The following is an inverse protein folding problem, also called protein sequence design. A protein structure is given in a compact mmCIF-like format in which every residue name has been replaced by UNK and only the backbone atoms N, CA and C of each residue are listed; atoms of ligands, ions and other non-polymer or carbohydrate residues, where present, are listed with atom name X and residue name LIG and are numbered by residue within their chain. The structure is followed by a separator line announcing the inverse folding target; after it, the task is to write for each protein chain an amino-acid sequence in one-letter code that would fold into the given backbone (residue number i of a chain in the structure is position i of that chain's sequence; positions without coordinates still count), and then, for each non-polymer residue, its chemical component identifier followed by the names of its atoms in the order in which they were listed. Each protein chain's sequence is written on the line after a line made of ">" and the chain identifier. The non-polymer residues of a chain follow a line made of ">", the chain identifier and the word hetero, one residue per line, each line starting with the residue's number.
data_IF_615437395467
#
_entry.id   IF_615437395467
#
_cell.length_a   1.000
_cell.length_b   1.000
_cell.length_c   1.000
_cell.angle_alpha   90.00
_cell.angle_beta   90.00
_cell.angle_gamma   90.00
#
_symmetry.space_group_name_H-M   'P 1'
#
loop_
_entity.id
_entity.type
_entity.pdbx_description
1 polymer ?
#
# COMPACT_ATOMS: atom_id res chain seq x y z
N UNK A 1 2.34 7.09 -23.89
CA UNK A 1 2.38 7.85 -22.46
C UNK A 1 3.37 7.02 -21.68
N UNK A 2 4.66 6.92 -21.33
CA UNK A 2 5.56 6.35 -20.58
C UNK A 2 5.31 7.58 -19.50
N UNK A 3 4.57 7.23 -18.57
CA UNK A 3 4.99 7.94 -16.88
C UNK A 3 6.04 8.30 -16.45
N UNK A 4 6.18 9.46 -15.86
CA UNK A 4 6.99 9.82 -15.22
C UNK A 4 7.48 8.90 -13.61
N UNK A 5 8.35 7.84 -14.31
CA UNK A 5 8.88 6.79 -12.80
C UNK A 5 10.18 7.15 -12.71
N UNK A 6 11.07 7.89 -12.10
CA UNK A 6 11.88 8.32 -11.81
C UNK A 6 12.83 7.53 -12.10
N UNK A 7 13.89 7.18 -13.45
CA UNK A 7 14.37 6.13 -13.90
C UNK A 7 15.84 5.13 -12.78
N UNK A 8 16.27 6.20 -11.76
CA UNK A 8 17.67 6.53 -11.79
C UNK A 8 17.67 6.74 -10.31
N UNK A 9 16.94 6.14 -9.58
CA UNK A 9 17.27 6.19 -8.38
C UNK A 9 18.71 4.99 -7.57
N UNK A 10 19.86 5.87 -6.84
CA UNK A 10 20.69 5.61 -6.53
C UNK A 10 20.92 4.24 -5.62
N UNK A 11 21.18 3.11 -5.92
CA UNK A 11 21.17 2.24 -4.67
C UNK A 11 21.53 2.60 -3.95
N UNK A 12 20.71 2.04 -2.35
CA UNK A 12 20.93 2.45 -0.77
C UNK A 12 22.08 1.40 -0.31
N UNK A 13 22.90 1.55 0.49
CA UNK A 13 23.04 0.36 1.76
C UNK A 13 22.19 0.25 2.82
N UNK A 14 21.50 -1.07 3.29
CA UNK A 14 20.77 -0.86 4.42
C UNK A 14 20.82 -2.19 4.54
N UNK A 15 19.64 -2.38 6.35
CA UNK A 15 19.56 -3.38 7.01
C UNK A 15 18.22 -4.02 6.50
N UNK A 16 17.91 -5.11 6.05
CA UNK A 16 16.41 -5.44 5.68
C UNK A 16 15.45 -5.22 7.07
N UNK A 17 14.58 -4.55 6.82
CA UNK A 17 13.46 -4.38 8.24
C UNK A 17 13.27 -6.15 8.93
N UNK A 18 13.55 -7.14 8.16
CA UNK A 18 12.58 -8.16 7.98
C UNK A 18 13.21 -9.21 8.35
N UNK A 19 14.55 -9.77 7.43
CA UNK A 19 15.51 -10.58 7.49
C UNK A 19 16.92 -10.51 8.42
N UNK A 20 17.14 -8.71 8.45
CA UNK A 20 18.13 -8.27 9.11
C UNK A 20 19.63 -8.07 8.24
N UNK A 21 19.08 -9.01 7.34
CA UNK A 21 20.41 -8.48 6.28
C UNK A 21 20.71 -7.63 5.90
N UNK A 22 22.24 -7.47 5.52
CA UNK A 22 22.58 -6.07 4.45
C UNK A 22 22.16 -6.23 2.83
N UNK A 23 21.81 -5.18 2.57
CA UNK A 23 21.52 -5.14 1.34
C UNK A 23 21.78 -3.71 0.69
N UNK A 24 21.59 -3.82 -0.72
CA UNK A 24 21.68 -2.85 -1.42
C UNK A 24 20.55 -2.74 -2.23
N UNK A 25 19.80 -1.98 -2.42
CA UNK A 25 18.52 -1.27 -3.14
C UNK A 25 18.29 0.12 -3.34
N UNK A 26 17.31 0.07 -4.32
CA UNK A 26 16.91 1.39 -4.69
C UNK A 26 16.05 1.65 -3.54
N UNK A 27 15.01 1.31 -2.76
CA UNK A 27 14.32 1.82 -2.07
C UNK A 27 14.37 0.65 -0.65
N UNK A 28 14.13 1.89 0.43
CA UNK A 28 14.25 1.48 1.55
C UNK A 28 13.15 0.30 1.85
N UNK A 29 13.20 -1.30 2.42
CA UNK A 29 12.32 -2.32 2.64
C UNK A 29 12.71 -3.39 2.90
N UNK A 30 11.41 -4.59 2.73
CA UNK A 30 11.92 -6.03 2.69
C UNK A 30 12.54 -6.37 1.68
N UNK A 31 14.02 -6.91 1.55
CA UNK A 31 14.89 -7.26 0.64
C UNK A 31 14.08 -7.87 -0.58
N UNK A 32 14.83 -8.02 -2.01
CA UNK A 32 14.04 -8.99 -2.58
C UNK A 32 13.73 -10.28 -2.57
N UNK A 33 14.67 -11.00 -1.45
CA UNK A 33 14.13 -12.76 -1.21
C UNK A 33 13.09 -12.27 -0.34
N UNK A 34 12.85 -11.73 0.57
CA UNK A 34 11.47 -11.33 1.71
C UNK A 34 10.85 -11.59 0.52
N UNK A 35 10.84 -10.82 0.19
CA UNK A 35 9.41 -10.13 -0.87
C UNK A 35 8.99 -11.01 -1.68
N UNK A 36 9.74 -12.08 -2.36
CA UNK A 36 9.84 -13.59 -3.10
C UNK A 36 9.37 -14.30 -2.17
N UNK A 37 9.78 -14.29 -0.95
CA UNK A 37 9.20 -15.63 -0.32
C UNK A 37 6.88 -15.00 0.07
N UNK A 38 7.16 -13.90 0.40
CA UNK A 38 6.46 -13.18 0.44
C UNK A 38 5.32 -13.18 -0.79
N UNK A 39 5.60 -13.24 -1.77
CA UNK A 39 5.01 -13.26 -3.02
C UNK A 39 4.42 -14.65 -2.45
N UNK A 40 5.51 -15.77 -2.58
CA UNK A 40 5.21 -17.37 -3.09
C UNK A 40 4.45 -17.53 -2.17
N UNK A 41 4.68 -17.32 -0.50
CA UNK A 41 3.31 -17.78 0.23
C UNK A 41 1.90 -16.68 0.23
N UNK A 42 1.61 -15.96 -0.37
CA UNK A 42 0.37 -15.33 -0.08
C UNK A 42 0.12 -14.45 -1.37
N UNK A 43 0.44 -14.64 -2.63
CA UNK A 43 0.00 -14.13 -3.70
C UNK A 43 -1.29 -15.15 -3.97
N UNK A 44 -2.64 -13.88 -3.53
CA UNK A 44 -3.73 -14.41 -3.92
C UNK A 44 -4.22 -14.36 -5.56
N UNK A 45 -4.20 -15.34 -5.88
CA UNK A 45 -5.05 -15.73 -7.29
C UNK A 45 -5.90 -14.26 -7.21
N UNK A 46 -5.72 -13.38 -8.60
CA UNK A 46 -6.58 -12.81 -8.79
C UNK A 46 -8.06 -13.32 -8.85
N UNK A 47 -9.09 -13.19 -8.39
CA UNK A 47 -10.43 -13.59 -8.71
C UNK A 47 -11.47 -12.02 -9.51
N UNK A 48 -11.99 -13.12 -10.05
CA UNK A 48 -12.82 -12.34 -10.67
C UNK A 48 -14.08 -11.36 -9.38
N UNK A 49 -14.26 -10.29 -9.15
CA UNK A 49 -14.62 -9.73 -8.06
C UNK A 49 -16.64 -9.28 -8.92
N UNK A 50 -17.08 -9.53 -8.29
CA UNK A 50 -18.29 -8.84 -9.02
C UNK A 50 -18.85 -7.51 -8.52
N UNK A 51 -18.58 -6.75 -9.12
CA UNK A 51 -19.00 -4.88 -9.00
C UNK A 51 -20.63 -4.91 -8.57
N UNK A 52 -20.58 -5.12 -7.30
CA UNK A 52 -22.06 -5.17 -6.45
C UNK A 52 -21.94 -3.15 -6.57
N UNK A 53 -23.07 -2.84 -7.32
CA UNK A 53 -23.16 -1.27 -7.14
C UNK A 53 -23.14 -1.05 -6.09
N UNK A 54 -22.69 0.66 -6.19
CA UNK A 54 -22.42 1.02 -5.11
C UNK A 54 -23.61 1.53 -4.78
N UNK A 55 -24.10 1.12 -3.08
CA UNK A 55 -25.22 1.50 -2.37
C UNK A 55 -24.33 2.23 -1.60
N UNK A 56 -25.18 3.76 -1.27
CA UNK A 56 -24.45 4.74 0.20
C UNK A 56 -24.91 4.30 1.32
N UNK A 57 -23.64 3.79 2.13
CA UNK A 57 -24.47 3.40 3.49
C UNK A 57 -24.29 4.65 4.16
N UNK A 58 -25.44 4.93 4.26
CA UNK A 58 -26.00 6.51 5.10
C UNK A 58 -25.97 6.25 6.91
N UNK A 59 -24.65 5.27 7.40
CA UNK A 59 -24.40 5.35 8.72
C UNK A 59 -24.09 6.41 9.34
N UNK A 60 -24.35 7.52 8.81
CA UNK A 60 -24.06 8.85 9.40
C UNK A 60 -24.74 9.66 9.97
N UNK A 61 -25.21 9.86 11.16
CA UNK A 61 -25.75 10.86 12.08
C UNK A 61 -25.46 12.05 11.68
N UNK A 62 -26.58 13.27 11.15
CA UNK A 62 -25.80 14.61 11.14
C UNK A 62 -25.23 14.85 12.46
N UNK A 63 -24.33 15.69 12.02
CA UNK A 63 -23.29 16.70 13.23
C UNK A 63 -24.00 17.59 13.75
N UNK A 64 -25.26 17.44 14.80
CA UNK A 64 -25.43 18.76 15.71
C UNK A 64 -25.19 19.91 15.44
N UNK A 65 -25.71 20.90 14.42
CA UNK A 65 -24.87 22.11 14.37
C UNK A 65 -25.23 22.86 15.75
N UNK A 66 -24.28 23.02 16.19
CA UNK A 66 -24.81 23.94 17.85
C UNK A 66 -25.02 25.97 16.79
N UNK A 67 -26.43 26.22 16.88
CA UNK A 67 -26.99 27.04 16.77
C UNK A 67 -26.76 28.20 17.96
N UNK A 68 -26.15 29.08 17.99
CA UNK A 68 -26.25 30.12 19.23
C UNK A 68 -27.62 30.37 19.47
N UNK A 69 -28.66 30.90 20.12
CA UNK A 69 -29.79 31.59 20.38
C UNK A 69 -28.95 33.03 20.40
N UNK A 70 -30.06 33.92 19.55
CA UNK A 70 -29.91 35.09 19.31
C UNK A 70 -29.52 36.51 20.46
#
# INVERSE_FOLDING_TARGET
>A
MAGLLDASAEPLAFTCPRCRAEVTAVFYGPCTDCRTELRSKYLGEGREVEVAEYVPKMNVTPNAVALKDD
#
